data_IF_591061469143
#
_entry.id   IF_591061469143
#
_cell.length_a   1.000
_cell.length_b   1.000
_cell.length_c   1.000
_cell.angle_alpha   90.00
_cell.angle_beta   90.00
_cell.angle_gamma   90.00
#
_symmetry.space_group_name_H-M   'P 1'
#
loop_
_entity.id
_entity.type
_entity.pdbx_description
1 polymer ?
#
# COMPACT_ATOMS: atom_id res chain seq x y z
N UNK A 1 -3.13 -6.16 10.73
CA UNK A 1 -2.41 -5.95 11.22
C UNK A 1 -1.91 -4.35 11.14
N UNK A 2 -1.44 -2.82 12.00
CA UNK A 2 -1.01 -2.02 11.47
C UNK A 2 0.44 -2.66 11.36
N UNK A 3 1.17 -1.25 10.96
CA UNK A 3 3.08 -1.77 11.08
C UNK A 3 3.05 -1.50 12.80
N UNK A 4 4.07 -1.58 13.47
CA UNK A 4 5.12 -1.06 14.97
C UNK A 4 5.85 -0.31 14.28
N UNK A 5 6.40 0.37 12.98
CA UNK A 5 7.38 1.38 12.24
C UNK A 5 7.07 2.66 13.00
N UNK A 6 8.42 2.75 14.21
CA UNK A 6 8.07 3.88 14.56
C UNK A 6 9.17 4.98 13.98
N UNK A 7 10.77 4.35 13.54
CA UNK A 7 11.75 4.87 13.26
C UNK A 7 12.43 4.15 12.00
N UNK A 8 12.60 5.19 10.81
CA UNK A 8 13.36 4.52 9.38
C UNK A 8 14.75 5.29 9.78
N UNK A 9 15.41 4.26 9.65
CA UNK A 9 17.04 4.39 9.27
C UNK A 9 17.76 3.78 8.40
N UNK A 10 18.62 5.10 7.79
CA UNK A 10 19.58 4.11 6.49
C UNK A 10 20.76 4.84 6.73
N UNK A 11 21.90 4.87 5.73
CA UNK A 11 23.16 5.21 5.65
C UNK A 11 23.10 6.44 4.82
N UNK A 12 22.13 6.85 4.27
CA UNK A 12 22.06 8.22 3.49
C UNK A 12 22.58 7.88 1.83
N UNK A 13 23.24 7.20 1.30
CA UNK A 13 23.52 6.79 0.15
C UNK A 13 22.52 7.09 -0.55
N UNK A 14 22.39 7.59 -1.71
CA UNK A 14 21.80 7.82 -3.16
C UNK A 14 20.78 6.70 -3.68
N UNK A 15 20.23 6.63 -4.38
CA UNK A 15 18.95 4.78 -4.46
C UNK A 15 18.25 4.89 -2.98
N UNK A 16 18.44 3.64 -3.22
CA UNK A 16 17.75 2.73 -1.86
C UNK A 16 17.67 3.55 -0.73
N UNK A 17 18.84 3.86 0.07
CA UNK A 17 18.80 4.71 1.21
C UNK A 17 18.03 5.92 0.96
N UNK A 18 18.84 7.01 0.11
CA UNK A 18 17.21 7.96 0.20
C UNK A 18 16.60 7.88 0.01
N UNK A 19 15.71 6.86 -0.90
CA UNK A 19 14.22 6.19 -1.51
C UNK A 19 13.92 6.23 -0.10
N UNK A 20 14.04 5.43 1.03
CA UNK A 20 13.84 5.48 2.23
C UNK A 20 13.33 5.89 2.96
N UNK A 21 14.79 7.06 3.55
CA UNK A 21 14.20 8.47 4.11
C UNK A 21 13.10 8.93 3.03
N UNK A 22 12.52 9.08 2.25
CA UNK A 22 11.96 10.21 1.76
C UNK A 22 10.98 9.19 1.99
N UNK A 23 10.59 7.76 1.93
CA UNK A 23 9.57 7.02 2.41
C UNK A 23 8.94 7.75 4.06
N UNK A 24 9.46 7.57 4.35
CA UNK A 24 9.26 8.05 5.89
C UNK A 24 8.79 8.76 5.95
N UNK A 25 9.45 10.40 5.32
CA UNK A 25 8.86 11.64 5.59
C UNK A 25 7.63 11.45 4.85
N UNK A 26 7.48 10.73 3.72
CA UNK A 26 5.76 10.79 2.90
C UNK A 26 4.93 10.08 3.91
N UNK A 27 5.03 9.55 5.30
CA UNK A 27 3.80 9.06 5.99
C UNK A 27 4.29 9.77 7.16
N UNK A 28 5.09 10.73 7.68
CA UNK A 28 5.18 10.99 8.61
C UNK A 28 5.72 10.25 10.04
N UNK A 29 6.60 9.29 9.23
CA UNK A 29 7.89 8.40 10.68
C UNK A 29 8.91 9.00 10.54
N UNK A 30 9.46 8.81 11.69
CA UNK A 30 10.71 9.66 12.40
C UNK A 30 11.77 9.06 11.59
N UNK A 31 13.12 9.85 11.29
CA UNK A 31 13.99 9.22 10.36
C UNK A 31 15.52 9.23 10.96
N UNK A 32 16.65 8.57 11.10
CA UNK A 32 17.59 8.82 11.26
C UNK A 32 18.94 7.79 10.78
N UNK A 33 19.28 7.50 11.47
CA UNK A 33 20.68 6.42 10.93
C UNK A 33 22.07 7.06 11.25
N UNK A 34 23.01 6.08 10.99
CA UNK A 34 24.39 6.54 10.55
C UNK A 34 24.74 7.37 9.52
N UNK A 35 25.37 8.19 8.91
CA UNK A 35 25.71 8.49 8.11
C UNK A 35 28.12 8.45 7.83
N UNK A 36 28.18 8.56 7.05
CA UNK A 36 30.06 8.40 6.77
C UNK A 36 30.54 9.79 7.16
N UNK A 37 31.58 9.93 7.93
CA UNK A 37 31.93 11.63 7.98
C UNK A 37 31.85 12.50 6.83
N UNK A 38 31.50 13.77 6.92
CA UNK A 38 30.73 14.82 6.05
C UNK A 38 29.70 14.49 5.22
N UNK A 39 28.69 13.40 5.75
CA UNK A 39 27.52 12.85 4.86
C UNK A 39 27.90 12.32 3.68
N UNK A 40 29.08 12.19 3.41
CA UNK A 40 29.53 11.69 1.70
C UNK A 40 28.33 10.51 1.65
N UNK A 41 28.28 10.77 -0.23
CA UNK A 41 27.25 9.77 -0.89
C UNK A 41 28.47 9.98 -1.97
N UNK A 42 27.98 8.95 -3.15
CA UNK A 42 28.56 9.16 -4.41
C UNK A 42 28.68 9.85 -5.45
N UNK A 43 27.41 11.35 -4.55
CA UNK A 43 27.78 12.35 -5.31
C UNK A 43 28.54 13.58 -4.87
N UNK A 44 28.98 13.19 -3.68
CA UNK A 44 29.88 14.01 -2.73
C UNK A 44 29.31 14.21 -1.29
N UNK A 45 29.56 15.06 -0.56
CA UNK A 45 28.80 15.61 0.74
C UNK A 45 27.35 15.74 0.49
N UNK A 46 26.26 15.26 1.50
CA UNK A 46 25.14 15.80 0.96
C UNK A 46 24.32 16.25 2.87
N UNK A 47 24.66 17.31 2.91
CA UNK A 47 24.60 17.91 4.51
C UNK A 47 23.16 18.02 4.84
N UNK A 48 21.75 17.67 3.77
CA UNK A 48 20.30 17.10 3.90
C UNK A 48 19.75 15.90 4.51
N UNK A 49 21.02 15.26 4.70
CA UNK A 49 20.88 14.43 5.89
C UNK A 49 20.94 14.73 7.16
N UNK A 50 21.29 15.83 7.42
CA UNK A 50 21.10 16.07 8.91
C UNK A 50 19.32 16.10 9.33
N UNK A 51 18.30 16.77 8.15
CA UNK A 51 17.22 17.15 8.04
C UNK A 51 16.38 15.87 8.40
N UNK A 52 16.84 14.86 8.00
CA UNK A 52 16.57 13.62 8.22
C UNK A 52 17.03 12.96 9.62
N UNK A 53 17.75 13.65 10.34
CA UNK A 53 17.99 13.35 12.37
C UNK A 53 19.25 12.41 11.70
N UNK A 54 20.21 12.42 10.60
CA UNK A 54 21.46 11.00 10.36
C UNK A 54 21.87 11.77 11.47
N UNK A 55 23.12 10.28 12.01
CA UNK A 55 24.42 11.44 12.47
C UNK A 55 25.84 10.76 11.78
N UNK A 56 26.58 11.91 11.95
CA UNK A 56 27.66 11.77 11.07
C UNK A 56 28.77 10.70 12.47
N UNK A 57 29.14 9.88 11.37
CA UNK A 57 30.39 8.70 11.74
C UNK A 57 31.64 9.59 11.61
N UNK A 58 32.40 9.22 12.64
CA UNK A 58 33.81 9.83 12.70
C UNK A 58 34.56 9.30 11.55
N UNK A 59 34.20 8.99 10.84
CA UNK A 59 35.02 7.76 9.56
C UNK A 59 34.41 7.91 8.59
N UNK A 60 35.15 8.22 7.13
CA UNK A 60 34.09 7.92 5.94
C UNK A 60 33.65 6.69 5.29
N UNK A 61 34.72 5.64 6.17
CA UNK A 61 34.32 4.26 5.26
C UNK A 61 32.77 4.18 5.95
N UNK A 62 32.50 3.70 4.67
CA UNK A 62 31.15 3.08 4.29
C UNK A 62 30.71 1.95 5.32
N UNK A 63 31.75 0.87 5.40
CA UNK A 63 31.40 -0.63 6.40
C UNK A 63 31.00 0.30 7.67
N UNK A 64 31.45 0.68 8.38
CA UNK A 64 31.49 1.56 9.67
C UNK A 64 29.97 1.64 9.83
N UNK A 65 29.34 2.57 9.04
CA UNK A 65 27.81 3.03 9.00
C UNK A 65 27.19 2.06 8.40
N UNK A 66 27.15 1.23 8.33
CA UNK A 66 26.39 -0.19 7.11
C UNK A 66 26.24 -1.32 8.71
N UNK A 67 27.55 -1.68 8.98
CA UNK A 67 27.21 -2.43 10.29
C UNK A 67 26.33 -1.47 11.51
N UNK A 68 26.83 -0.45 11.83
CA UNK A 68 25.92 0.49 12.48
C UNK A 68 24.58 0.63 12.26
N UNK A 69 24.19 0.95 11.20
CA UNK A 69 22.65 0.92 11.03
C UNK A 69 22.02 -0.51 10.81
N UNK A 70 22.53 -1.70 10.44
CA UNK A 70 22.13 -3.23 10.56
C UNK A 70 22.23 -3.55 12.32
N UNK A 71 22.86 -3.11 13.18
CA UNK A 71 23.08 -3.51 14.47
C UNK A 71 21.56 -3.16 15.48
N UNK A 72 21.61 -1.84 14.80
CA UNK A 72 20.48 -0.43 15.76
C UNK A 72 19.07 -0.65 15.25
N UNK A 73 18.84 -1.19 13.87
CA UNK A 73 17.50 -1.92 13.70
C UNK A 73 17.06 -3.17 13.70
N UNK A 74 15.65 -3.24 14.11
CA UNK A 74 14.99 -4.65 14.63
C UNK A 74 15.25 -5.98 13.34
N UNK A 75 15.24 -4.69 12.41
CA UNK A 75 15.28 -5.68 11.05
C UNK A 75 15.84 -5.22 9.71
N UNK A 76 16.40 -5.51 9.24
CA UNK A 76 16.72 -4.87 6.92
C UNK A 76 15.87 -4.88 5.97
N UNK A 77 15.58 -3.86 5.32
CA UNK A 77 14.92 -4.55 4.02
C UNK A 77 16.10 -3.72 3.09
N UNK A 78 16.13 -4.14 2.12
CA UNK A 78 17.09 -4.26 1.15
C UNK A 78 17.17 -4.36 -0.33
N UNK A 79 16.84 -3.15 -0.96
CA UNK A 79 16.42 -3.15 -2.40
C UNK A 79 17.46 -2.77 -3.06
N UNK A 80 17.67 -4.45 -4.11
CA UNK A 80 18.82 -4.59 -4.92
C UNK A 80 18.47 -5.03 -5.91
N UNK A 81 19.06 -4.38 -7.15
CA UNK A 81 19.13 -5.40 -8.66
C UNK A 81 19.58 -6.03 -8.89
N UNK A 82 21.33 -5.56 -8.28
CA UNK A 82 22.83 -5.59 -7.98
C UNK A 82 23.19 -6.61 -6.86
N UNK A 83 22.37 -7.40 -6.26
CA UNK A 83 22.74 -8.35 -4.85
C UNK A 83 24.43 -8.44 -4.79
N UNK A 84 25.13 -8.70 -5.35
CA UNK A 84 26.43 -8.76 -5.57
C UNK A 84 27.34 -7.37 -5.28
N UNK A 85 26.73 -6.52 -5.47
CA UNK A 85 27.82 -5.13 -5.01
C UNK A 85 28.31 -5.00 -3.53
N UNK A 86 29.39 -4.39 -3.32
CA UNK A 86 29.80 -4.67 -2.39
C UNK A 86 29.23 -4.34 -1.16
N UNK A 87 28.81 -2.87 -0.76
CA UNK A 87 27.47 -2.33 0.16
C UNK A 87 26.34 -3.67 0.07
N UNK A 88 25.99 -4.06 -0.87
CA UNK A 88 24.95 -4.80 -0.27
C UNK A 88 25.46 -6.62 -0.09
N UNK A 89 26.60 -6.74 -0.56
CA UNK A 89 26.93 -8.03 -0.04
C UNK A 89 27.13 -7.88 2.25
N UNK A 90 27.70 -6.87 2.09
CA UNK A 90 28.10 -6.31 3.43
C UNK A 90 26.88 -6.21 4.15
N UNK A 91 25.96 -5.88 3.73
CA UNK A 91 24.66 -5.91 4.56
C UNK A 91 24.31 -7.15 5.05
N UNK A 92 24.05 -7.90 3.83
CA UNK A 92 23.33 -9.11 4.11
C UNK A 92 24.32 -10.06 5.11
N UNK A 93 25.79 -9.61 5.06
CA UNK A 93 26.61 -10.66 5.80
C UNK A 93 26.72 -10.34 7.19
N UNK A 94 26.86 -8.58 7.56
CA UNK A 94 26.16 -8.23 8.56
C UNK A 94 24.94 -8.77 9.36
N UNK A 95 24.08 -8.82 8.79
CA UNK A 95 22.63 -9.28 8.92
C UNK A 95 22.97 -11.01 9.23
N UNK A 96 23.23 -11.57 8.39
CA UNK A 96 23.56 -12.72 9.08
C UNK A 96 24.49 -12.96 10.36
N UNK A 97 25.32 -12.32 10.14
CA UNK A 97 26.34 -12.43 11.14
C UNK A 97 25.89 -12.06 12.94
N UNK A 98 25.00 -11.01 12.54
CA UNK A 98 24.75 -10.12 13.58
C UNK A 98 23.08 -10.99 14.09
N UNK A 99 22.59 -12.03 13.09
CA UNK A 99 21.17 -12.76 13.28
C UNK A 99 20.47 -11.70 13.28
N UNK A 100 20.28 -10.57 12.63
CA UNK A 100 19.38 -9.54 12.44
C UNK A 100 18.27 -9.89 11.39
N UNK A 101 17.35 -9.86 11.46
CA UNK A 101 16.26 -10.53 10.17
C UNK A 101 16.61 -9.38 9.02
N UNK A 102 16.04 -10.24 8.03
CA UNK A 102 16.15 -8.95 6.58
C UNK A 102 15.74 -9.92 5.50
N UNK A 103 15.31 -8.87 4.61
CA UNK A 103 13.96 -9.35 3.64
C UNK A 103 14.53 -8.10 2.59
N UNK A 104 14.78 -9.38 1.11
CA UNK A 104 15.10 -8.66 -0.25
C UNK A 104 14.31 -8.47 -1.22
N UNK A 105 14.04 -7.15 -1.61
CA UNK A 105 13.16 -6.27 -2.85
C UNK A 105 11.91 -7.19 -2.77
N UNK A 106 11.35 -6.79 -1.34
CA UNK A 106 10.22 -7.36 -1.28
C UNK A 106 8.96 -6.19 -2.05
N UNK A 107 7.52 -6.79 -2.54
CA UNK A 107 6.73 -5.80 -2.97
C UNK A 107 6.30 -5.35 -1.49
N UNK A 108 5.32 -4.24 -1.63
CA UNK A 108 4.36 -3.45 -0.70
C UNK A 108 4.08 -4.27 0.55
N UNK A 109 2.85 -5.34 -0.19
CA UNK A 109 2.17 -6.00 0.72
C UNK A 109 3.49 -7.33 1.60
N UNK A 110 4.03 -7.72 1.38
CA UNK A 110 5.50 -8.54 1.76
C UNK A 110 5.82 -7.63 2.64
N UNK A 111 6.22 -6.58 2.45
CA UNK A 111 6.73 -5.57 3.34
C UNK A 111 6.29 -5.49 4.58
N UNK A 112 4.45 -5.14 4.17
CA UNK A 112 3.95 -5.04 5.11
C UNK A 112 3.51 -6.25 6.26
N UNK A 113 2.90 -6.91 5.67
CA UNK A 113 3.03 -8.45 6.35
C UNK A 113 4.54 -8.84 7.35
N UNK A 114 5.44 -8.51 6.49
CA UNK A 114 7.00 -9.30 7.30
C UNK A 114 7.03 -8.21 8.20
N UNK A 115 6.86 -6.66 8.42
CA UNK A 115 7.40 -5.85 9.47
C UNK A 115 6.42 -6.36 10.64
N UNK A 116 5.14 -7.00 10.31
CA UNK A 116 4.46 -7.38 11.83
C UNK A 116 4.96 -8.40 12.31
N UNK A 117 4.79 -9.70 10.92
CA UNK A 117 5.76 -10.75 11.89
C UNK A 117 6.72 -10.51 12.54
N UNK A 118 7.65 -9.71 12.47
CA UNK A 118 8.55 -9.57 12.88
C UNK A 118 8.89 -8.65 13.97
N UNK A 119 7.39 -8.43 14.13
CA UNK A 119 7.34 -7.00 15.50
C UNK A 119 8.29 -5.52 15.36
N UNK A 120 8.57 -5.22 14.05
CA UNK A 120 10.00 -4.32 13.63
C UNK A 120 9.07 -2.84 13.88
N UNK A 121 9.98 -2.02 14.86
CA UNK A 121 9.79 -0.73 15.71
C UNK A 121 10.85 0.03 14.56
N UNK A 122 11.70 -0.17 14.21
CA UNK A 122 13.34 0.08 13.87
C UNK A 122 13.61 -0.34 12.52
N UNK A 123 12.99 0.18 11.54
CA UNK A 123 13.34 -0.62 10.29
C UNK A 123 14.39 -0.30 9.76
N UNK A 124 15.87 -0.58 9.37
CA UNK A 124 16.83 0.17 8.41
C UNK A 124 16.86 -0.48 6.78
N UNK A 125 16.37 0.52 5.65
CA UNK A 125 16.97 0.40 4.14
C UNK A 125 18.13 0.82 3.90
N UNK A 126 18.17 -0.04 3.61
CA UNK A 126 19.41 -0.39 2.30
C UNK A 126 19.12 -0.74 0.90
N UNK A 127 20.42 -0.71 -0.45
CA UNK A 127 20.26 -1.07 -1.27
C UNK A 127 21.09 -0.61 -1.83
N UNK A 128 21.22 -0.77 -3.22
CA UNK A 128 22.01 -0.03 -4.35
C UNK A 128 21.87 1.21 -4.44
N UNK A 129 23.10 2.22 -4.75
CA UNK A 129 23.50 3.44 -5.02
C UNK A 129 22.42 3.66 -6.12
N UNK A 130 22.02 4.81 -6.48
CA UNK A 130 21.39 5.56 -7.74
C UNK A 130 22.43 5.02 -9.31
N UNK A 131 23.54 5.15 -9.13
CA UNK A 131 24.85 5.06 -10.15
C UNK A 131 24.89 3.37 -10.68
N UNK A 132 24.20 2.28 -9.56
CA UNK A 132 24.42 1.19 -10.20
C UNK A 132 22.87 0.11 -10.30
N UNK A 133 21.92 0.64 -9.71
CA UNK A 133 20.48 0.50 -9.93
C UNK A 133 19.55 1.81 -10.30
N UNK A 134 19.83 1.93 -11.95
CA UNK A 134 18.69 3.54 -12.15
C UNK A 134 17.61 3.13 -11.43
N UNK A 135 16.77 4.29 -11.03
CA UNK A 135 15.35 4.13 -10.61
C UNK A 135 15.35 3.81 -9.12
N UNK A 136 16.07 2.79 -8.72
CA UNK A 136 16.06 1.86 -7.69
C UNK A 136 15.60 3.05 -6.01
N UNK A 137 16.05 4.63 -6.35
CA UNK A 137 15.50 4.98 -5.19
C UNK A 137 13.73 5.58 -5.04
N UNK A 138 13.03 5.39 -6.25
CA UNK A 138 11.79 5.69 -6.59
C UNK A 138 10.86 4.94 -6.25
N UNK A 139 11.78 3.12 -6.80
CA UNK A 139 11.21 1.75 -6.69
C UNK A 139 11.08 1.71 -4.79
N UNK A 140 12.22 1.73 -4.11
CA UNK A 140 11.83 1.85 -2.77
C UNK A 140 11.62 3.14 -2.37
N UNK A 141 11.00 4.25 -2.46
CA UNK A 141 9.84 5.29 -1.74
C UNK A 141 9.01 4.74 -1.82
N UNK A 142 8.71 4.22 -3.47
CA UNK A 142 7.04 4.10 -3.04
C UNK A 142 6.53 2.46 -2.45
N UNK A 143 7.55 1.39 -2.44
CA UNK A 143 6.96 0.46 -2.14
C UNK A 143 7.01 0.27 -0.18
N UNK A 144 8.12 1.17 -0.10
CA UNK A 144 8.22 1.30 1.76
C UNK A 144 6.74 2.15 2.38
N UNK A 145 6.78 3.39 1.55
CA UNK A 145 5.49 4.13 1.59
C UNK A 145 4.52 3.69 1.62
N UNK A 146 3.82 2.73 0.75
CA UNK A 146 2.86 2.18 0.57
C UNK A 146 2.84 0.90 1.40
N UNK A 147 3.59 0.43 1.71
CA UNK A 147 4.17 -0.91 2.83
C UNK A 147 3.33 0.12 4.02
N UNK A 148 3.86 1.09 4.97
CA UNK A 148 3.73 1.70 5.86
C UNK A 148 2.16 1.77 5.58
N UNK A 149 1.50 2.80 4.86
CA UNK A 149 0.20 2.95 4.48
C UNK A 149 -0.99 2.04 4.73
N UNK A 150 -0.45 0.40 4.43
CA UNK A 150 -1.27 0.00 4.50
C UNK A 150 -1.74 -0.42 5.63
N UNK A 151 -3.32 -0.73 6.15
CA UNK A 151 -3.88 -1.19 7.03
C UNK A 151 -5.27 -1.82 7.03
N UNK A 152 -5.54 -2.35 8.12
CA UNK A 152 -6.91 -3.44 7.83
C UNK A 152 -7.94 -3.22 8.46
N UNK A 153 -9.22 -2.80 7.60
CA UNK A 153 -10.76 -3.05 7.67
C UNK A 153 -10.77 -4.23 8.08
N UNK A 154 -11.84 -4.52 8.92
CA UNK A 154 -12.78 -5.46 9.27
C UNK A 154 -14.27 -4.95 8.81
N UNK A 155 -14.64 -5.99 8.28
CA UNK A 155 -16.06 -5.77 7.68
C UNK A 155 -16.74 -7.09 7.41
N UNK A 156 -18.40 -6.82 7.21
CA UNK A 156 -18.98 -8.24 6.94
C UNK A 156 -19.46 -7.97 5.83
N UNK A 157 -19.56 -9.34 5.03
CA UNK A 157 -20.26 -9.05 3.51
C UNK A 157 -21.41 -9.62 3.75
N UNK A 158 -22.24 -8.25 3.35
CA UNK A 158 -23.79 -8.28 2.90
C UNK A 158 -24.54 -8.50 1.76
N UNK A 159 -25.61 -9.23 1.44
CA UNK A 159 -26.35 -8.99 0.65
C UNK A 159 -26.82 -7.56 -0.23
N UNK A 160 -26.02 -7.24 -1.09
CA UNK A 160 -26.04 -5.73 -2.25
C UNK A 160 -27.60 -6.41 -2.91
N UNK A 161 -27.73 -5.46 -3.84
CA UNK A 161 -29.05 -5.41 -4.45
C UNK A 161 -28.77 -6.39 -5.99
N UNK A 162 -27.70 -7.22 -6.10
CA UNK A 162 -27.17 -8.22 -7.28
C UNK A 162 -27.25 -7.79 -8.39
N UNK A 163 -27.40 -6.25 -8.62
CA UNK A 163 -26.72 -5.97 -9.71
C UNK A 163 -25.58 -6.00 -10.67
N UNK A 164 -24.49 -5.89 -10.05
CA UNK A 164 -23.42 -5.64 -10.20
C UNK A 164 -22.95 -7.00 -10.65
N UNK A 165 -23.77 -8.27 -10.42
CA UNK A 165 -23.58 -9.44 -10.91
C UNK A 165 -24.81 -9.98 -11.99
N UNK A 166 -25.41 -9.32 -12.19
CA UNK A 166 -26.25 -9.93 -12.88
C UNK A 166 -27.57 -10.76 -12.50
N UNK A 167 -27.31 -10.80 -11.03
CA UNK A 167 -28.44 -11.82 -10.79
C UNK A 167 -29.98 -11.03 -10.05
N UNK A 168 -29.65 -9.75 -10.35
CA UNK A 168 -31.27 -9.00 -9.90
C UNK A 168 -32.17 -9.14 -11.33
N UNK A 169 -33.34 -9.38 -10.70
CA UNK A 169 -34.74 -9.69 -11.38
C UNK A 169 -35.00 -8.82 -12.31
N UNK A 170 -35.07 -7.49 -11.92
CA UNK A 170 -35.96 -6.75 -12.90
C UNK A 170 -34.29 -5.05 -12.88
N UNK A 171 -33.32 -6.08 -13.32
CA UNK A 171 -32.28 -5.03 -13.82
C UNK A 171 -31.81 -5.07 -15.17
N UNK A 172 -32.00 -3.81 -15.52
CA UNK A 172 -31.62 -3.33 -17.57
C UNK A 172 -30.66 -4.02 -18.17
N UNK A 173 -29.52 -4.60 -16.77
CA UNK A 173 -27.97 -4.87 -17.09
C UNK A 173 -28.48 -6.40 -17.10
N UNK A 174 -28.42 -7.16 -18.29
CA UNK A 174 -28.96 -8.53 -18.39
C UNK A 174 -27.67 -9.16 -18.46
N UNK A 175 -26.14 -8.51 -18.54
CA UNK A 175 -25.09 -9.53 -18.10
C UNK A 175 -24.35 -9.10 -16.76
N UNK A 176 -25.18 -8.13 -15.72
CA UNK A 176 -24.47 -7.43 -14.98
C UNK A 176 -23.36 -6.47 -15.24
N UNK A 177 -23.33 -5.30 -14.23
CA UNK A 177 -22.51 -3.85 -14.65
C UNK A 177 -21.55 -3.76 -15.11
N UNK A 178 -20.34 -5.19 -14.35
CA UNK A 178 -19.41 -5.10 -14.14
C UNK A 178 -18.72 -5.68 -15.19
N UNK A 179 -19.48 -7.21 -15.70
CA UNK A 179 -19.73 -7.44 -17.27
C UNK A 179 -19.46 -6.62 -18.44
N UNK A 180 -20.40 -5.45 -17.81
CA UNK A 180 -20.73 -4.36 -19.67
C UNK A 180 -19.58 -3.46 -19.02
N UNK A 181 -18.58 -2.98 -17.67
CA UNK A 181 -18.03 -2.11 -17.95
C UNK A 181 -16.51 -2.46 -18.28
N UNK A 182 -16.39 -3.75 -17.73
CA UNK A 182 -15.12 -4.19 -18.23
C UNK A 182 -14.36 -4.16 -19.52
N UNK A 183 -14.70 -3.68 -20.58
CA UNK A 183 -14.05 -3.28 -22.05
C UNK A 183 -13.93 -1.98 -21.84
N UNK A 184 -14.66 -1.26 -21.32
CA UNK A 184 -14.44 0.34 -21.30
C UNK A 184 -13.06 0.50 -20.28
N UNK A 185 -13.05 -0.41 -18.94
CA UNK A 185 -12.00 0.11 -18.17
C UNK A 185 -10.38 -0.58 -18.61
N UNK A 186 -10.62 -1.62 -19.38
CA UNK A 186 -9.68 -2.41 -20.04
C UNK A 186 -9.19 -1.25 -20.93
N UNK A 187 -9.85 -0.76 -21.41
CA UNK A 187 -9.36 0.30 -22.86
C UNK A 187 -9.13 1.82 -22.09
N UNK A 188 -9.05 2.22 -20.75
CA UNK A 188 -8.76 2.99 -20.16
C UNK A 188 -7.19 2.54 -19.51
N UNK A 189 -6.97 1.44 -19.34
CA UNK A 189 -5.87 0.76 -18.80
C UNK A 189 -5.75 -0.20 -17.14
N UNK A 190 -7.12 -0.38 -17.23
CA UNK A 190 -7.08 -1.35 -16.08
C UNK A 190 -8.18 -2.32 -16.38
N UNK A 191 -7.45 -3.83 -16.19
CA UNK A 191 -8.22 -5.25 -17.02
C UNK A 191 -8.66 -5.55 -15.91
N UNK A 192 -9.50 -5.74 -15.20
CA UNK A 192 -10.24 -6.74 -14.55
C UNK A 192 -10.54 -8.05 -15.41
N UNK A 193 -10.62 -8.00 -16.63
CA UNK A 193 -10.54 -9.79 -17.30
C UNK A 193 -10.72 -11.22 -16.76
N UNK A 194 -9.55 -11.21 -15.26
CA UNK A 194 -9.70 -12.66 -14.32
C UNK A 194 -10.24 -12.26 -13.04
N UNK A 195 -10.89 -11.20 -12.97
CA UNK A 195 -11.80 -10.56 -11.59
C UNK A 195 -13.18 -11.62 -11.66
N UNK A 196 -13.54 -11.66 -10.51
CA UNK A 196 -15.25 -12.40 -10.35
C UNK A 196 -16.04 -11.24 -10.71
N UNK A 197 -16.83 -11.08 -11.80
CA UNK A 197 -17.91 -10.04 -12.40
C UNK A 197 -19.49 -10.15 -11.34
N UNK A 198 -18.69 -9.25 -10.96
CA UNK A 198 -19.54 -8.40 -9.73
C UNK A 198 -18.59 -8.11 -8.01
N UNK A 199 -19.53 -7.57 -7.49
CA UNK A 199 -19.02 -6.49 -6.10
C UNK A 199 -19.54 -7.14 -5.12
N UNK A 200 -18.43 -7.73 -3.95
CA UNK A 200 -18.49 -8.03 -2.81
C UNK A 200 -18.72 -6.95 -1.83
N UNK A 201 -20.35 -6.65 -1.03
CA UNK A 201 -20.74 -5.92 -0.31
C UNK A 201 -20.29 -6.00 0.87
N UNK A 202 -19.14 -4.94 1.47
CA UNK A 202 -18.86 -4.93 2.70
C UNK A 202 -18.96 -3.89 3.47
N UNK A 203 -20.03 -4.12 4.37
CA UNK A 203 -20.24 -3.04 5.63
C UNK A 203 -19.36 -3.17 7.21
N UNK A 204 -18.37 -2.01 6.74
CA UNK A 204 -17.61 -1.28 7.78
C UNK A 204 -18.10 -0.98 8.72
N UNK A 205 -19.13 -1.12 9.41
CA UNK A 205 -19.62 -0.20 10.57
C UNK A 205 -18.86 -0.90 11.62
N UNK A 206 -18.51 0.29 12.58
CA UNK A 206 -19.22 1.31 13.00
C UNK A 206 -18.71 2.37 11.89
N UNK A 207 -17.26 2.30 11.03
CA UNK A 207 -16.68 2.99 10.12
C UNK A 207 -17.01 2.98 8.65
N UNK A 208 -17.24 4.72 8.56
CA UNK A 208 -17.41 5.03 7.57
C UNK A 208 -15.96 5.55 6.38
N UNK A 209 -16.01 5.76 5.08
CA UNK A 209 -14.83 5.74 4.34
C UNK A 209 -15.22 6.98 3.08
N UNK A 210 -13.79 7.59 2.86
CA UNK A 210 -13.60 8.44 1.82
C UNK A 210 -12.55 8.04 1.01
N UNK A 211 -12.59 8.27 -0.68
CA UNK A 211 -11.90 7.73 -1.51
C UNK A 211 -11.02 9.37 -0.97
N UNK A 212 -9.28 9.27 -1.23
CA UNK A 212 -8.18 10.31 -1.27
C UNK A 212 -8.09 10.50 -2.37
N UNK A 213 -6.94 9.18 -2.86
CA UNK A 213 -5.99 9.57 -3.79
C UNK A 213 -5.96 8.12 -4.59
N UNK A 214 -7.39 7.65 -5.56
CA UNK A 214 -7.27 6.27 -6.21
C UNK A 214 -6.26 6.15 -7.42
N UNK A 215 -5.83 4.84 -7.02
CA UNK A 215 -4.82 4.93 -8.62
C UNK A 215 -5.30 4.98 -9.80
N UNK A 216 -6.65 4.63 -10.13
CA UNK A 216 -7.43 5.04 -10.72
C UNK A 216 -8.74 6.06 -10.69
N UNK A 217 -8.52 6.93 -11.61
CA UNK A 217 -10.18 7.79 -12.23
C UNK A 217 -10.62 8.11 -13.37
N UNK A 218 -11.78 7.27 -13.76
CA UNK A 218 -11.96 7.26 -14.90
C UNK A 218 -13.44 7.78 -15.31
N UNK A 219 -13.33 9.47 -15.69
CA UNK A 219 -14.61 10.32 -16.06
C UNK A 219 -15.49 10.31 -16.96
N UNK A 220 -16.42 10.45 -17.08
CA UNK A 220 -17.21 10.56 -18.08
C UNK A 220 -17.57 9.30 -18.75
N UNK A 221 -17.77 8.26 -18.46
CA UNK A 221 -17.19 6.50 -18.85
C UNK A 221 -18.75 6.53 -19.27
N UNK A 222 -18.96 5.92 -20.77
CA UNK A 222 -20.25 5.88 -21.38
C UNK A 222 -20.37 4.42 -21.73
N UNK A 223 -20.52 3.51 -20.58
CA UNK A 223 -20.28 2.37 -20.48
C UNK A 223 -22.48 1.88 -20.91
N UNK A 224 -23.19 2.57 -21.06
CA UNK A 224 -24.34 1.80 -21.76
C UNK A 224 -25.35 3.24 -22.01
N UNK A 225 -26.41 3.11 -22.26
CA UNK A 225 -27.21 3.81 -23.28
C UNK A 225 -28.54 4.33 -22.32
N UNK A 226 -28.74 3.61 -21.08
CA UNK A 226 -29.44 3.45 -20.01
C UNK A 226 -29.49 4.67 -18.82
N UNK A 227 -28.47 5.46 -18.99
CA UNK A 227 -28.67 6.76 -18.30
C UNK A 227 -27.32 7.56 -18.95
N UNK A 228 -26.75 8.44 -18.47
CA UNK A 228 -25.44 9.48 -18.75
C UNK A 228 -24.54 8.68 -18.29
N UNK A 229 -23.31 9.39 -18.85
CA UNK A 229 -21.81 8.37 -18.66
C UNK A 229 -22.06 8.92 -17.24
N UNK A 230 -20.42 7.86 -16.46
CA UNK A 230 -20.51 7.89 -14.87
C UNK A 230 -19.01 8.05 -14.99
N UNK A 231 -18.58 8.66 -13.53
CA UNK A 231 -17.04 8.55 -13.04
C UNK A 231 -16.74 7.36 -12.17
N UNK A 232 -15.59 6.67 -11.94
CA UNK A 232 -15.37 5.49 -11.56
C UNK A 232 -14.25 5.67 -10.91
N UNK A 233 -14.21 5.56 -9.80
CA UNK A 233 -12.33 5.27 -8.98
C UNK A 233 -12.19 3.97 -8.79
N UNK A 234 -11.21 3.94 -8.29
CA UNK A 234 -10.35 2.16 -8.36
C UNK A 234 -9.35 2.44 -7.28
N UNK A 235 -9.29 1.87 -5.76
CA UNK A 235 -7.95 1.49 -5.57
C UNK A 235 -7.96 0.32 -5.01
N UNK A 236 -6.79 -0.09 -5.10
CA UNK A 236 -5.90 -1.49 -4.82
C UNK A 236 -6.25 -1.52 -3.44
N UNK A 237 -6.76 -3.06 -3.30
CA UNK A 237 -6.65 -3.23 -2.17
C UNK A 237 -6.61 -5.29 -1.66
N UNK A 238 -6.24 -6.01 -0.61
CA UNK A 238 -6.21 -7.41 -0.86
C UNK A 238 -7.49 -7.65 0.33
N UNK A 239 -8.53 -8.68 -0.16
CA UNK A 239 -9.09 -9.43 0.45
C UNK A 239 -8.85 -10.35 0.71
N UNK A 240 -8.58 -10.70 2.75
CA UNK A 240 -8.63 -11.73 3.52
C UNK A 240 -9.51 -12.46 3.82
N UNK A 241 -9.73 -13.54 3.61
CA UNK A 241 -11.16 -15.13 4.23
C UNK A 241 -10.06 -16.27 4.34
N UNK A 242 -10.23 -16.43 5.60
CA UNK A 242 -10.43 -17.80 5.96
C UNK A 242 -8.31 -17.91 5.76
N UNK A 243 -7.66 -16.99 6.25
CA UNK A 243 -6.29 -17.15 6.22
C UNK A 243 -5.56 -16.89 4.81
N UNK A 244 -6.39 -17.06 3.40
CA UNK A 244 -6.11 -16.45 2.21
C UNK A 244 -6.46 -15.07 2.19
N UNK A 245 -5.49 -14.77 0.98
CA UNK A 245 -5.80 -12.85 0.49
C UNK A 245 -5.74 -13.10 -0.87
N UNK A 246 -6.87 -12.39 -1.49
CA UNK A 246 -7.02 -12.69 -3.24
C UNK A 246 -7.07 -10.87 -2.94
N UNK A 247 -6.17 -10.58 -4.10
CA UNK A 247 -6.01 -9.03 -5.24
C UNK A 247 -8.00 -8.71 -5.46
N UNK A 248 -7.83 -7.24 -5.09
CA UNK A 248 -9.15 -6.83 -5.54
C UNK A 248 -8.65 -4.69 -5.58
N UNK A 249 -10.01 -5.03 -6.10
CA UNK A 249 -10.20 -3.36 -6.17
C UNK A 249 -11.31 -2.95 -5.60
N UNK A 250 -11.46 -2.01 -4.37
CA UNK A 250 -12.68 -0.69 -4.20
C UNK A 250 -12.83 -0.31 -4.96
N UNK A 251 -14.05 -0.48 -5.72
CA UNK A 251 -14.93 -0.31 -6.78
C UNK A 251 -15.91 1.35 -6.43
N UNK A 252 -15.66 2.04 -6.61
CA UNK A 252 -16.30 3.27 -6.66
C UNK A 252 -17.01 4.29 -6.88
N UNK A 253 -18.31 3.63 -7.46
CA UNK A 253 -18.95 4.29 -9.06
C UNK A 253 -19.58 5.79 -8.46
N UNK A 254 -18.94 6.61 -8.19
CA UNK A 254 -18.98 7.87 -8.19
C UNK A 254 -20.94 8.48 -7.69
N UNK A 255 -21.45 7.84 -6.29
CA UNK A 255 -22.97 8.13 -6.66
C UNK A 255 -23.25 9.70 -6.52
N UNK A 256 -22.88 10.90 -6.18
CA UNK A 256 -22.91 12.30 -5.87
C UNK A 256 -23.15 12.48 -7.51
N UNK A 257 -23.00 11.53 -8.50
CA UNK A 257 -22.86 12.13 -9.92
C UNK A 257 -24.19 11.61 -10.35
N UNK A 258 -25.66 11.09 -9.54
CA UNK A 258 -26.62 10.08 -9.59
C UNK A 258 -27.08 10.73 -8.90
N UNK A 259 -28.99 11.09 -9.50
CA UNK A 259 -29.75 12.36 -8.67
C UNK A 259 -30.55 11.38 -7.77
N UNK A 260 -30.33 10.26 -7.37
CA UNK A 260 -31.27 8.91 -6.52
C UNK A 260 -30.83 8.06 -5.93
N UNK A 261 -29.81 8.18 -5.06
CA UNK A 261 -29.46 6.80 -4.62
C UNK A 261 -29.00 7.54 -2.95
N UNK A 262 -29.80 6.26 -2.20
CA UNK A 262 -29.34 5.95 -0.70
C UNK A 262 -28.16 5.33 -0.29
N UNK A 263 -26.92 6.42 -0.04
CA UNK A 263 -25.57 5.86 0.01
C UNK A 263 -25.60 5.30 1.45
N UNK A 264 -24.76 4.01 1.36
CA UNK A 264 -24.82 3.39 3.01
C UNK A 264 -23.26 3.95 3.01
N UNK A 265 -22.95 5.13 3.73
CA UNK A 265 -21.50 5.48 3.76
C UNK A 265 -20.53 4.40 4.59
N UNK A 266 -20.86 3.11 5.30
CA UNK A 266 -20.15 2.78 5.71
C UNK A 266 -20.24 1.10 4.74
N UNK A 267 -20.25 1.19 3.20
CA UNK A 267 -20.34 0.12 2.28
C UNK A 267 -19.72 0.33 1.76
N UNK A 268 -18.39 -0.53 1.05
CA UNK A 268 -17.58 -0.62 0.53
C UNK A 268 -17.65 -1.82 -0.30
N UNK A 269 -17.53 -1.60 -1.50
CA UNK A 269 -17.84 -2.13 -2.84
C UNK A 269 -16.40 -2.99 -3.59
N UNK A 270 -16.35 -4.50 -3.79
CA UNK A 270 -14.58 -4.88 -3.52
C UNK A 270 -15.42 -5.37 -5.15
N UNK A 271 -14.52 -5.20 -6.17
CA UNK A 271 -14.20 -6.60 -7.03
C UNK A 271 -13.02 -7.24 -6.86
N UNK A 272 -12.80 -8.40 -6.75
CA UNK A 272 -12.17 -9.36 -6.06
C UNK A 272 -11.61 -10.69 -7.43
N UNK A 273 -10.57 -10.82 -7.16
CA UNK A 273 -10.08 -12.44 -7.36
C UNK A 273 -11.39 -13.36 -7.23
N UNK A 274 -12.06 -14.56 -7.56
CA UNK A 274 -12.89 -15.13 -7.50
C UNK A 274 -12.59 -16.08 -5.85
N UNK A 275 -13.34 -15.63 -4.95
CA UNK A 275 -12.86 -16.19 -3.76
C UNK A 275 -14.50 -17.76 -3.39
N UNK A 276 -13.73 -18.79 -3.14
CA UNK A 276 -14.71 -20.02 -2.71
C UNK A 276 -15.27 -19.86 -1.60
N UNK A 277 -16.44 -20.48 -1.49
CA UNK A 277 -17.08 -20.65 -0.38
C UNK A 277 -17.56 -19.44 0.62
N UNK A 278 -17.54 -18.33 -0.15
CA UNK A 278 -18.07 -17.17 0.61
C UNK A 278 -19.56 -17.65 1.03
N UNK A 279 -20.20 -16.92 2.27
CA UNK A 279 -21.40 -17.11 2.33
C UNK A 279 -21.68 -15.56 3.51
N UNK A 280 -22.89 -15.05 2.65
CA UNK A 280 -23.34 -14.15 3.48
C UNK A 280 -23.22 -13.94 5.31
N UNK A 281 -22.67 -12.75 5.52
CA UNK A 281 -22.54 -12.86 7.17
C UNK A 281 -20.86 -13.35 7.43
N UNK A 282 -20.04 -13.69 6.53
CA UNK A 282 -18.97 -13.81 6.55
C UNK A 282 -18.13 -12.58 6.88
N UNK A 283 -17.12 -12.76 7.61
CA UNK A 283 -16.25 -11.61 8.45
C UNK A 283 -14.82 -11.84 7.04
N UNK A 284 -14.68 -10.65 6.99
CA UNK A 284 -13.67 -10.15 5.54
C UNK A 284 -13.18 -9.41 6.12
N UNK A 285 -11.54 -9.02 5.94
CA UNK A 285 -10.45 -8.35 6.46
C UNK A 285 -10.00 -7.79 5.25
N UNK A 286 -9.96 -6.53 4.74
CA UNK A 286 -9.65 -5.57 3.79
C UNK A 286 -8.65 -4.60 3.75
N UNK A 287 -7.25 -5.14 3.42
CA UNK A 287 -5.79 -4.87 3.39
C UNK A 287 -6.35 -3.63 2.69
N UNK A 288 -5.99 -2.25 3.03
CA UNK A 288 -6.38 -1.05 2.32
C UNK A 288 -5.35 0.19 2.19
N UNK A 289 -4.98 1.05 1.16
CA UNK A 289 -3.88 1.64 1.51
C UNK A 289 -4.13 3.52 1.85
N UNK A 290 -4.30 3.97 3.32
CA UNK A 290 -4.87 4.92 3.40
C UNK A 290 -4.53 6.23 3.02
N UNK A 291 -3.92 6.17 1.93
CA UNK A 291 -3.49 7.32 1.04
C UNK A 291 -4.70 7.20 -0.42
N UNK A 292 -5.08 5.79 -0.20
CA UNK A 292 -6.08 6.07 -0.97
C UNK A 292 -7.57 6.17 -0.73
N UNK A 293 -7.58 5.40 0.65
CA UNK A 293 -9.58 5.37 1.21
C UNK A 293 -8.81 5.51 2.81
N UNK A 294 -9.32 6.63 3.11
CA UNK A 294 -9.38 7.03 4.79
C UNK A 294 -10.60 6.42 5.32
N UNK A 295 -10.79 5.26 6.29
CA UNK A 295 -11.86 4.71 7.06
C UNK A 295 -11.41 5.76 8.14
N UNK A 296 -12.91 6.24 8.37
CA UNK A 296 -13.80 7.02 9.55
C UNK A 296 -14.23 6.39 10.37
N UNK A 297 -13.76 6.82 11.56
CA UNK A 297 -15.27 5.83 13.00
C UNK A 297 -15.89 7.13 13.10
N UNK A 298 -17.21 6.57 12.53
CA UNK A 298 -18.18 7.54 12.60
C UNK A 298 -18.22 7.96 14.22
N UNK A 299 -18.67 9.42 14.61
CA UNK A 299 -18.91 9.55 15.24
C UNK A 299 -20.33 9.45 15.70
N UNK A 300 -20.80 9.35 17.00
CA UNK A 300 -22.54 9.25 17.30
C UNK A 300 -22.55 10.27 17.02
N UNK A 301 -23.73 10.50 16.44
CA UNK A 301 -24.31 12.16 16.07
C UNK A 301 -24.92 12.58 17.16
N UNK A 302 -23.78 13.33 17.96
CA UNK A 302 -24.14 13.76 19.33
C UNK A 302 -25.74 14.01 19.22
N UNK A 303 -26.51 13.56 20.37
CA UNK A 303 -27.85 13.63 21.04
C UNK A 303 -27.41 14.84 21.13
N UNK A 304 -28.18 16.13 20.71
CA UNK A 304 -28.67 17.80 20.85
C UNK A 304 -29.79 17.29 21.84
N UNK A 305 -29.42 17.83 22.94
CA UNK A 305 -30.41 17.52 24.08
C UNK A 305 -30.98 19.15 24.12
#
# INVERSE_FOLDING_TARGET
MNTLVTLIISGGQTGADWGGLLAAADVGIATGGLAPKSYLTELGANPELVKFGLLESDSDDYEIRTIHNVLTADATVIFADYTNSDGTKLTIESCIKHQKPYLINPDSIALHDWLIEQQVKVLNIAGNRESIAQGIGDRTRQVVRDALSLYVVNGKLIQGHRVASGLAEDSPYSKGTISMQIPYFQNLGLDLSSYFRGTLNIDISPYTYTIQKPLYTFRQVNWTTEHPPEDFSFSSCQVRHKGTLYDGWVYYPHPETKIRHFHNPSLLEVIALPINDLVYGDSLQLLINSREIKALCAQNPKIRA
#
